data_IF_836924234413
#
_entry.id   IF_836924234413
#
_cell.length_a   1.000
_cell.length_b   1.000
_cell.length_c   1.000
_cell.angle_alpha   90.00
_cell.angle_beta   90.00
_cell.angle_gamma   90.00
#
_symmetry.space_group_name_H-M   'P 1'
#
loop_
_entity.id
_entity.type
_entity.pdbx_description
1 polymer ?
#
# COMPACT_ATOMS: atom_id res chain seq x y z
N UNK A 1 -57.71 -39.42 32.18
CA UNK A 1 -57.62 -37.97 32.91
C UNK A 1 -56.01 -38.09 32.68
N UNK A 2 -55.04 -36.87 32.67
CA UNK A 2 -53.71 -36.40 32.63
C UNK A 2 -53.56 -35.39 31.51
N UNK A 3 -52.61 -34.31 32.46
CA UNK A 3 -52.96 -33.03 32.37
C UNK A 3 -51.89 -32.52 31.21
N UNK A 4 -52.06 -31.31 30.60
CA UNK A 4 -51.77 -30.60 29.42
C UNK A 4 -49.81 -30.31 30.13
N UNK A 5 -49.08 -30.21 29.13
CA UNK A 5 -47.84 -29.42 29.21
C UNK A 5 -47.81 -28.22 28.45
N UNK A 6 -48.24 -27.25 29.60
CA UNK A 6 -47.69 -25.99 28.53
C UNK A 6 -46.35 -25.69 28.92
N UNK A 7 -45.81 -25.91 27.84
CA UNK A 7 -44.47 -24.85 27.17
C UNK A 7 -44.05 -23.70 27.83
N UNK A 8 -44.00 -23.59 29.06
CA UNK A 8 -43.64 -22.12 29.72
C UNK A 8 -42.70 -21.09 28.80
N UNK A 9 -43.00 -20.66 27.59
CA UNK A 9 -41.71 -20.15 26.97
C UNK A 9 -41.05 -18.92 28.19
N UNK A 10 -39.84 -19.48 28.75
CA UNK A 10 -39.31 -18.70 29.37
C UNK A 10 -38.38 -17.40 28.42
N UNK A 11 -38.93 -16.33 28.50
CA UNK A 11 -38.16 -15.89 27.71
C UNK A 11 -36.77 -15.37 28.35
N UNK A 12 -35.96 -15.55 27.68
CA UNK A 12 -34.57 -15.04 28.55
C UNK A 12 -34.57 -13.92 28.85
N UNK A 13 -34.48 -13.71 30.73
CA UNK A 13 -34.15 -12.63 31.79
C UNK A 13 -33.01 -11.83 30.80
N UNK A 14 -33.03 -10.91 30.05
CA UNK A 14 -31.08 -10.13 29.43
C UNK A 14 -31.11 -9.61 30.98
N UNK A 15 -30.40 -9.91 31.69
CA UNK A 15 -29.61 -9.64 33.16
C UNK A 15 -29.09 -8.58 32.99
N UNK A 16 -30.06 -7.35 33.67
CA UNK A 16 -29.61 -5.72 32.99
C UNK A 16 -28.36 -6.00 34.58
N UNK A 17 -26.97 -5.85 33.88
CA UNK A 17 -25.80 -6.10 34.28
C UNK A 17 -25.85 -4.65 35.20
N UNK A 18 -25.86 -4.86 36.89
CA UNK A 18 -25.54 -3.23 37.63
C UNK A 18 -23.98 -2.56 37.27
N UNK A 19 -23.76 -2.35 35.58
CA UNK A 19 -22.59 -1.86 35.69
C UNK A 19 -23.07 -0.72 35.23
N UNK A 20 -22.58 0.37 35.63
CA UNK A 20 -22.86 1.96 35.62
C UNK A 20 -22.69 2.57 34.06
N UNK A 21 -24.37 2.51 33.55
CA UNK A 21 -24.54 3.14 32.12
C UNK A 21 -23.84 4.30 31.98
N UNK A 22 -23.12 4.31 31.12
CA UNK A 22 -23.00 5.40 30.70
C UNK A 22 -23.72 7.01 30.20
N UNK A 23 -23.84 7.65 30.74
CA UNK A 23 -24.62 8.92 30.36
C UNK A 23 -25.04 8.66 28.86
N UNK A 24 -25.79 9.37 28.09
CA UNK A 24 -26.76 9.58 27.13
C UNK A 24 -25.73 10.77 26.61
N UNK A 25 -25.56 12.10 27.74
CA UNK A 25 -24.60 12.98 26.88
C UNK A 25 -23.53 12.93 27.15
N UNK A 26 -22.42 11.88 28.09
CA UNK A 26 -20.83 11.26 27.73
C UNK A 26 -20.88 10.89 26.66
N UNK A 27 -21.77 9.61 26.40
CA UNK A 27 -21.76 9.46 24.72
C UNK A 27 -21.79 10.29 24.09
N UNK A 28 -22.79 11.37 23.87
CA UNK A 28 -22.67 12.26 22.82
C UNK A 28 -21.35 13.46 22.72
N UNK A 29 -20.81 13.82 24.05
CA UNK A 29 -19.64 14.78 23.84
C UNK A 29 -18.66 13.34 23.50
N UNK A 30 -18.54 12.64 24.02
CA UNK A 30 -17.05 11.19 23.28
C UNK A 30 -17.69 11.12 21.88
N UNK A 31 -18.18 11.08 21.31
CA UNK A 31 -18.75 11.16 19.95
C UNK A 31 -18.30 12.56 19.04
N UNK A 32 -18.63 13.06 19.70
CA UNK A 32 -18.58 14.80 19.19
C UNK A 32 -17.08 15.41 19.07
N UNK A 33 -16.39 14.55 19.84
CA UNK A 33 -15.15 14.76 19.92
C UNK A 33 -14.17 13.93 19.25
N UNK A 34 -15.06 12.54 19.03
CA UNK A 34 -14.55 11.59 17.87
C UNK A 34 -14.58 11.95 16.79
N UNK A 35 -15.36 12.43 16.32
CA UNK A 35 -15.83 13.58 15.13
C UNK A 35 -14.85 14.24 15.03
N UNK A 36 -14.30 15.27 15.22
CA UNK A 36 -13.49 16.52 15.11
C UNK A 36 -11.84 15.75 14.86
N UNK A 37 -11.92 14.96 15.93
CA UNK A 37 -10.27 14.06 15.86
C UNK A 37 -9.80 13.52 14.90
N UNK A 38 -10.98 12.61 14.20
CA UNK A 38 -10.90 12.04 13.15
C UNK A 38 -10.79 12.80 11.56
N UNK A 39 -11.36 14.08 11.89
CA UNK A 39 -11.27 14.69 10.32
C UNK A 39 -9.74 15.35 10.27
N UNK A 40 -8.90 16.01 11.33
CA UNK A 40 -8.01 16.33 11.36
C UNK A 40 -6.68 15.40 11.18
N UNK A 41 -7.24 13.91 11.60
CA UNK A 41 -6.26 12.86 11.64
C UNK A 41 -6.59 12.49 10.16
N UNK A 42 -7.38 12.33 9.63
CA UNK A 42 -7.46 10.93 8.14
C UNK A 42 -6.58 11.98 7.37
N UNK A 43 -6.10 12.97 7.06
CA UNK A 43 -5.33 13.55 5.84
C UNK A 43 -3.94 12.77 5.79
N UNK A 44 -3.74 13.52 7.14
CA UNK A 44 -2.07 13.08 7.41
C UNK A 44 -1.75 11.55 7.47
N UNK A 45 -2.68 10.86 7.62
CA UNK A 45 -3.18 9.34 7.95
C UNK A 45 -2.76 9.11 5.84
N UNK A 46 -3.93 9.09 5.60
CA UNK A 46 -3.76 8.92 3.77
C UNK A 46 -2.16 9.53 2.97
N UNK A 47 -1.89 10.39 3.86
CA UNK A 47 -0.73 10.85 2.86
C UNK A 47 0.68 9.92 2.92
N UNK A 48 0.82 9.93 4.60
CA UNK A 48 1.71 8.61 4.85
C UNK A 48 1.43 7.43 4.40
N UNK A 49 0.21 6.84 4.56
CA UNK A 49 0.08 5.25 4.10
C UNK A 49 0.56 5.38 2.36
N UNK A 50 0.27 6.95 1.09
CA UNK A 50 0.93 6.58 0.17
C UNK A 50 1.85 6.40 0.18
N UNK A 51 2.68 7.70 0.71
CA UNK A 51 4.14 7.43 0.95
C UNK A 51 4.69 5.83 1.45
N UNK A 52 4.28 5.38 2.25
CA UNK A 52 4.88 3.97 2.38
C UNK A 52 4.60 3.16 1.17
N UNK A 53 3.33 3.47 0.55
CA UNK A 53 3.29 2.34 -0.35
C UNK A 53 4.01 2.52 -1.68
N UNK A 54 3.66 3.58 -2.17
CA UNK A 54 4.99 3.85 -3.42
C UNK A 54 6.24 3.95 -2.79
N UNK A 55 6.85 4.22 -1.54
CA UNK A 55 8.14 3.65 -1.44
C UNK A 55 8.04 2.68 -0.75
N UNK A 56 7.37 1.72 -0.82
CA UNK A 56 7.47 -0.10 -0.77
C UNK A 56 7.64 -0.36 -2.24
N UNK A 57 6.85 -0.35 -3.25
CA UNK A 57 6.90 -0.36 -4.70
C UNK A 57 8.26 -0.05 -5.23
N UNK A 58 8.66 1.40 -5.15
CA UNK A 58 10.12 1.94 -5.42
C UNK A 58 11.13 1.41 -5.11
N UNK A 59 11.26 0.93 -3.67
CA UNK A 59 12.04 -0.15 -2.70
C UNK A 59 12.47 -1.26 -3.64
N UNK A 60 11.26 -1.95 -3.56
CA UNK A 60 10.66 -3.42 -4.48
C UNK A 60 11.95 -3.39 -6.00
N UNK A 61 11.32 -2.59 -6.87
CA UNK A 61 11.77 -2.28 -7.80
C UNK A 61 13.51 -1.70 -8.14
N UNK A 62 13.86 -0.95 -7.16
CA UNK A 62 15.56 -0.96 -7.30
C UNK A 62 16.06 -1.89 -6.66
N UNK A 63 15.46 -3.30 -6.31
CA UNK A 63 16.08 -4.31 -5.66
C UNK A 63 16.34 -4.96 -7.49
N UNK A 64 14.86 -5.14 -7.77
CA UNK A 64 14.43 -5.93 -9.09
C UNK A 64 15.54 -5.33 -10.07
N UNK A 65 15.44 -4.17 -10.65
CA UNK A 65 17.01 -3.53 -11.20
C UNK A 65 18.36 -3.70 -11.44
N UNK A 66 18.42 -4.12 -9.73
CA UNK A 66 19.84 -4.12 -9.26
C UNK A 66 19.96 -5.92 -9.56
N UNK A 67 19.18 -7.17 -9.07
CA UNK A 67 19.35 -8.11 -9.64
C UNK A 67 19.84 -8.18 -11.26
N UNK A 68 18.87 -7.25 -11.95
CA UNK A 68 19.00 -6.89 -13.55
C UNK A 68 20.11 -6.84 -13.64
N UNK A 69 20.53 -5.76 -12.88
CA UNK A 69 21.95 -5.29 -13.75
C UNK A 69 23.06 -6.18 -13.45
N UNK A 70 23.13 -7.32 -12.48
CA UNK A 70 24.10 -8.19 -11.91
C UNK A 70 23.93 -8.98 -12.95
N UNK A 71 22.65 -9.39 -13.29
CA UNK A 71 22.48 -10.62 -14.27
C UNK A 71 23.42 -9.62 -16.08
N UNK A 72 23.42 -8.69 -16.14
CA UNK A 72 23.82 -8.30 -17.25
C UNK A 72 25.38 -8.06 -16.87
N UNK A 73 25.38 -7.75 -15.78
CA UNK A 73 27.51 -8.12 -15.80
C UNK A 73 27.99 -9.21 -15.80
N UNK A 74 27.22 -10.51 -15.29
CA UNK A 74 27.49 -11.28 -14.80
C UNK A 74 27.27 -12.77 -16.48
N UNK A 75 26.95 -12.41 -17.23
CA UNK A 75 26.15 -13.24 -18.49
C UNK A 75 25.57 -14.01 -18.22
N UNK A 76 24.67 -13.78 -17.07
CA UNK A 76 24.10 -14.59 -16.98
C UNK A 76 22.56 -14.82 -17.60
N UNK A 77 22.01 -15.72 -17.97
CA UNK A 77 20.73 -16.10 -18.99
C UNK A 77 19.37 -16.28 -17.92
N UNK A 78 19.58 -16.04 -16.97
CA UNK A 78 18.14 -16.20 -15.94
C UNK A 78 17.60 -14.72 -16.07
N UNK A 79 16.19 -15.34 -16.25
CA UNK A 79 15.10 -13.61 -16.25
C UNK A 79 14.09 -14.06 -14.95
N UNK A 80 14.96 -12.21 -14.06
CA UNK A 80 14.20 -12.52 -12.74
C UNK A 80 12.78 -12.08 -12.66
N UNK A 81 12.20 -12.51 -11.97
CA UNK A 81 10.51 -12.64 -12.46
C UNK A 81 10.27 -10.96 -11.53
N UNK A 82 9.31 -10.25 -12.15
CA UNK A 82 9.61 -8.89 -11.65
C UNK A 82 8.10 -8.88 -10.32
N UNK A 83 8.54 -8.13 -9.71
CA UNK A 83 7.95 -8.40 -7.99
C UNK A 83 6.17 -8.19 -8.58
N UNK A 84 5.06 -8.90 -7.79
CA UNK A 84 3.76 -9.00 -8.12
C UNK A 84 3.14 -7.44 -7.58
N UNK A 85 2.29 -7.42 -8.82
CA UNK A 85 1.31 -5.85 -8.98
C UNK A 85 0.10 -6.03 -7.83
N UNK A 86 0.50 -5.24 -6.73
CA UNK A 86 -1.20 -5.27 -6.19
C UNK A 86 -1.84 -4.23 -6.30
N UNK A 87 -2.74 -4.06 -6.82
CA UNK A 87 -4.02 -2.80 -6.93
C UNK A 87 -3.84 -2.09 -6.19
N UNK A 88 -3.43 -2.16 -5.34
CA UNK A 88 -3.74 -1.23 -3.52
C UNK A 88 -1.81 0.05 -3.80
N UNK A 89 -1.33 -0.55 -3.84
CA UNK A 89 0.23 -0.35 -4.16
C UNK A 89 0.33 0.57 -5.50
N UNK A 90 -0.60 0.64 -6.37
CA UNK A 90 0.12 1.07 -8.04
C UNK A 90 0.25 0.02 -8.96
N UNK A 91 0.12 0.06 -9.85
CA UNK A 91 0.65 -0.78 -11.30
C UNK A 91 2.50 -0.62 -11.51
N UNK A 92 2.50 -1.92 -12.06
CA UNK A 92 4.19 -2.43 -12.43
C UNK A 92 4.32 -2.29 -14.15
N UNK A 93 4.80 -1.61 -14.65
CA UNK A 93 4.91 -1.94 -15.97
C UNK A 93 5.83 -2.20 -16.44
N UNK A 94 6.53 -3.28 -17.29
CA UNK A 94 7.77 -3.91 -17.91
C UNK A 94 7.68 -3.23 -19.47
N UNK A 95 8.16 -2.83 -19.69
CA UNK A 95 8.07 -1.94 -20.95
C UNK A 95 9.54 -2.73 -21.75
N UNK A 96 10.49 -3.25 -20.96
CA UNK A 96 11.57 -3.87 -21.55
C UNK A 96 12.34 -4.70 -20.08
N UNK A 97 11.76 -6.36 -20.32
CA UNK A 97 12.63 -6.57 -19.17
C UNK A 97 14.00 -7.08 -19.11
N UNK A 98 14.72 -7.65 -18.15
CA UNK A 98 15.88 -8.33 -18.62
C UNK A 98 15.97 -9.64 -19.01
N UNK A 99 16.68 -10.02 -19.98
CA UNK A 99 16.54 -11.23 -20.66
C UNK A 99 18.17 -11.39 -21.18
N UNK A 100 18.22 -12.88 -20.84
CA UNK A 100 19.74 -13.06 -22.24
C UNK A 100 19.83 -12.96 -23.34
N UNK A 101 18.42 -12.07 -23.90
CA UNK A 101 18.56 -11.71 -25.36
C UNK A 101 18.60 -10.01 -24.96
N UNK A 102 18.39 -9.33 -23.71
CA UNK A 102 18.77 -8.28 -23.89
C UNK A 102 18.99 -7.84 -22.87
N UNK A 103 20.18 -7.52 -22.46
CA UNK A 103 21.46 -7.03 -21.26
C UNK A 103 20.83 -5.46 -21.02
N UNK A 104 19.29 -4.85 -21.02
CA UNK A 104 19.21 -3.54 -20.99
C UNK A 104 17.44 -3.92 -20.45
N UNK A 105 16.69 -2.65 -19.30
CA UNK A 105 15.61 -2.77 -19.27
C UNK A 105 14.68 -1.70 -19.01
N UNK A 106 13.49 -1.77 -18.98
CA UNK A 106 12.85 -0.60 -18.49
C UNK A 106 11.63 -0.86 -17.68
N UNK A 107 11.16 -0.12 -16.87
CA UNK A 107 9.99 -0.68 -16.12
C UNK A 107 9.68 0.84 -15.37
N UNK A 108 8.41 0.69 -15.37
CA UNK A 108 7.27 1.81 -14.95
C UNK A 108 6.70 1.79 -14.00
N UNK A 109 6.86 2.11 -12.58
CA UNK A 109 6.10 1.84 -11.55
C UNK A 109 4.83 3.20 -11.60
N UNK A 110 3.56 3.20 -11.36
CA UNK A 110 2.60 4.43 -11.77
C UNK A 110 1.78 4.23 -9.86
N UNK A 111 0.95 5.09 -9.68
CA UNK A 111 0.56 5.24 -8.38
C UNK A 111 -1.19 5.92 -8.90
N UNK A 112 -1.90 6.18 -9.97
CA UNK A 112 -2.94 6.33 -10.28
C UNK A 112 -3.37 8.15 -10.09
N UNK A 113 -4.17 8.28 -9.18
CA UNK A 113 -3.92 9.51 -8.60
C UNK A 113 -3.73 9.36 -6.89
N UNK A 114 -2.74 8.50 -6.18
CA UNK A 114 -2.28 8.64 -4.87
C UNK A 114 -0.66 9.40 -5.28
N UNK A 115 -0.60 10.34 -4.30
CA UNK A 115 0.27 11.24 -4.40
C UNK A 115 1.16 10.68 -2.91
N UNK A 116 2.38 11.33 -3.39
CA UNK A 116 3.64 11.14 -1.80
C UNK A 116 4.73 12.00 -2.64
N UNK A 117 5.18 12.66 -1.58
CA UNK A 117 6.66 13.94 -1.76
C UNK A 117 7.79 12.92 -0.82
N UNK A 118 9.16 13.00 -1.29
CA UNK A 118 10.03 12.61 -0.30
C UNK A 118 10.24 11.24 -0.48
N UNK A 119 9.40 10.43 -1.69
CA UNK A 119 10.28 9.24 -2.17
C UNK A 119 11.75 9.02 -2.76
N UNK A 120 12.71 8.67 -2.52
CA UNK A 120 14.01 8.48 -2.84
C UNK A 120 13.74 6.76 -3.68
N UNK A 121 14.17 7.24 -5.41
CA UNK A 121 14.90 6.61 -5.97
C UNK A 121 15.73 6.79 -6.98
N UNK A 122 16.89 6.14 -6.35
CA UNK A 122 18.26 6.96 -6.63
C UNK A 122 18.54 7.62 -6.03
N UNK A 123 19.14 8.91 -7.32
CA UNK A 123 19.69 9.78 -7.06
C UNK A 123 18.51 11.22 -7.55
N UNK A 124 17.00 10.38 -7.30
CA UNK A 124 15.42 11.40 -7.80
C UNK A 124 14.55 11.38 -6.44
N UNK A 125 14.14 11.99 -6.40
CA UNK A 125 12.87 12.51 -5.30
C UNK A 125 11.90 12.70 -5.47
N UNK A 126 10.93 12.09 -5.12
CA UNK A 126 9.22 12.35 -5.56
C UNK A 126 9.07 13.51 -5.07
N UNK A 127 8.06 14.44 -5.81
CA UNK A 127 7.25 15.81 -5.49
C UNK A 127 5.80 15.23 -5.43
N UNK A 128 5.22 16.27 -5.36
CA UNK A 128 3.52 15.82 -5.01
C UNK A 128 2.88 15.33 -6.48
N UNK A 129 3.56 16.04 -7.56
CA UNK A 129 3.02 15.72 -9.04
C UNK A 129 2.98 14.61 -9.34
N UNK A 130 4.47 13.81 -8.90
CA UNK A 130 4.83 12.76 -9.54
C UNK A 130 3.72 11.26 -9.38
N UNK A 131 3.65 10.75 -10.71
CA UNK A 131 2.42 10.25 -10.37
C UNK A 131 2.73 8.95 -11.29
N UNK A 132 4.35 8.73 -11.84
CA UNK A 132 4.93 7.76 -12.04
C UNK A 132 6.52 8.13 -12.18
N UNK A 133 7.26 6.20 -11.59
CA UNK A 133 8.41 6.60 -11.62
C UNK A 133 9.42 5.47 -12.72
N UNK A 134 10.20 5.86 -13.69
CA UNK A 134 10.62 4.89 -14.60
C UNK A 134 11.88 4.80 -14.08
N UNK A 135 12.26 3.41 -14.51
CA UNK A 135 13.41 2.60 -14.26
C UNK A 135 14.44 2.34 -15.35
N UNK A 136 15.57 2.89 -15.49
CA UNK A 136 16.05 2.00 -16.87
C UNK A 136 17.10 1.30 -16.33
N UNK A 137 17.89 0.40 -16.84
CA UNK A 137 19.09 -0.30 -16.67
C UNK A 137 19.87 -0.51 -17.92
N UNK A 138 20.86 0.15 -18.15
CA UNK A 138 21.77 -0.12 -19.41
C UNK A 138 22.72 -0.95 -19.54
N UNK A 139 22.81 -1.37 -20.72
CA UNK A 139 23.77 -2.74 -21.49
C UNK A 139 25.25 -2.51 -20.37
N UNK A 140 25.07 -1.35 -20.31
CA UNK A 140 26.94 -1.06 -19.25
C UNK A 140 26.52 -1.38 -17.67
N UNK A 141 25.70 -1.76 -17.02
CA UNK A 141 24.60 -2.12 -16.02
C UNK A 141 24.74 -0.70 -15.01
N UNK A 142 24.39 0.02 -15.79
CA UNK A 142 23.72 1.20 -15.37
C UNK A 142 22.55 1.71 -15.03
N UNK A 143 22.30 2.13 -13.62
CA UNK A 143 20.96 2.14 -13.26
C UNK A 143 20.25 3.98 -12.96
N UNK A 144 19.64 3.85 -13.74
CA UNK A 144 19.06 5.58 -13.50
C UNK A 144 17.57 4.88 -12.86
N UNK A 145 17.06 6.07 -12.36
CA UNK A 145 15.42 6.04 -12.00
C UNK A 145 15.32 7.49 -11.80
N UNK A 146 13.92 7.92 -12.47
CA UNK A 146 13.64 9.35 -11.97
C UNK A 146 11.87 9.01 -12.14
N UNK A 147 11.35 10.10 -11.24
CA UNK A 147 10.20 10.13 -10.88
C UNK A 147 9.57 11.35 -12.36
N UNK A 148 8.39 11.15 -12.69
CA UNK A 148 7.36 12.15 -13.84
C UNK A 148 5.93 12.12 -13.16
N UNK A 149 5.43 13.05 -13.85
CA UNK A 149 4.15 13.51 -14.22
C UNK A 149 2.69 12.33 -14.93
#
# INVERSE_FOLDING_TARGET
MNAPRRLQQAGAAVGRNGAAAFTLLELMITSAILVVLTAVAFPLYQQTRNAALIGSLVGELTGFARACATLNASGLSETPTPPPVSPERGGVEILQGCTAANQGATLQASWGSARASGIRCLSSTSTLSSSKATFTITTDSTLSCLFED
#
